data_IF_605648008690
#
_entry.id   IF_605648008690
#
_cell.length_a   1.000
_cell.length_b   1.000
_cell.length_c   1.000
_cell.angle_alpha   90.00
_cell.angle_beta   90.00
_cell.angle_gamma   90.00
#
_symmetry.space_group_name_H-M   'P 1'
#
loop_
_entity.id
_entity.type
_entity.pdbx_description
1 polymer ?
#
# COMPACT_ATOMS: atom_id res chain seq x y z
N UNK A 1 8.38 -0.32 -8.75
CA UNK A 1 7.82 0.75 -7.85
C UNK A 1 9.34 0.71 -6.99
N UNK A 2 9.77 2.14 -6.91
CA UNK A 2 10.95 2.35 -6.02
C UNK A 2 10.93 2.30 -4.59
N UNK A 3 9.33 2.42 -3.51
CA UNK A 3 8.97 1.75 -2.58
C UNK A 3 9.47 0.68 -2.51
N UNK A 4 9.16 -0.13 -3.04
CA UNK A 4 9.10 -1.35 -2.26
C UNK A 4 10.73 -1.70 -2.75
N UNK A 5 11.77 -1.20 -3.33
CA UNK A 5 13.41 -1.30 -3.21
C UNK A 5 13.60 -0.85 -2.37
N UNK A 6 13.06 0.45 -1.35
CA UNK A 6 13.43 0.98 -0.35
C UNK A 6 13.33 0.07 1.24
N UNK A 7 12.27 -0.61 0.96
CA UNK A 7 11.89 -1.72 1.96
C UNK A 7 12.87 -2.53 2.50
N UNK A 8 13.06 -3.10 1.17
CA UNK A 8 14.10 -3.75 0.98
C UNK A 8 15.54 -4.23 2.26
N UNK A 9 15.67 -2.82 2.31
CA UNK A 9 17.00 -2.35 2.75
C UNK A 9 16.95 -2.37 4.19
N UNK A 10 15.52 -1.76 4.94
CA UNK A 10 15.24 -1.57 5.90
C UNK A 10 14.78 -2.91 6.28
N UNK A 11 15.23 -3.76 6.98
CA UNK A 11 14.86 -5.23 7.86
C UNK A 11 15.23 -5.51 8.98
N UNK A 12 14.79 -4.86 9.85
CA UNK A 12 14.70 -5.56 11.42
C UNK A 12 14.38 -7.28 11.21
N UNK A 13 14.31 -7.83 12.92
CA UNK A 13 14.03 -9.06 13.14
C UNK A 13 12.61 -9.37 13.70
N UNK A 14 12.03 -10.09 12.94
CA UNK A 14 10.81 -10.86 12.81
C UNK A 14 9.66 -10.97 14.36
N UNK A 15 8.89 -10.06 14.24
CA UNK A 15 8.27 -10.60 15.45
C UNK A 15 6.45 -10.38 15.34
N UNK A 16 6.11 -10.54 13.65
CA UNK A 16 4.87 -10.89 13.03
C UNK A 16 3.48 -9.81 13.41
N UNK A 17 3.97 -8.69 13.78
CA UNK A 17 2.62 -7.76 13.77
C UNK A 17 2.84 -6.92 12.58
N UNK A 18 1.50 -7.76 11.91
CA UNK A 18 0.97 -7.02 10.52
C UNK A 18 -0.15 -5.74 10.27
N UNK A 19 0.52 -5.02 9.54
CA UNK A 19 -0.37 -3.50 9.33
C UNK A 19 -0.69 -3.36 7.84
N UNK A 20 -2.48 -3.04 7.57
CA UNK A 20 -2.46 -2.57 6.41
C UNK A 20 -3.28 -1.80 6.11
N UNK A 21 -2.77 -0.92 5.50
CA UNK A 21 -3.37 0.59 4.93
C UNK A 21 -3.48 0.90 3.55
N UNK A 22 -4.61 1.60 3.39
CA UNK A 22 -5.21 2.41 1.64
C UNK A 22 -3.92 3.16 1.42
N UNK A 23 -3.65 3.11 0.23
CA UNK A 23 -2.92 4.66 -0.59
C UNK A 23 -3.90 5.01 -1.27
N UNK A 24 -4.42 6.35 -1.53
CA UNK A 24 -5.37 6.70 -2.47
C UNK A 24 -4.36 7.73 -3.36
N UNK A 25 -4.60 7.17 -4.50
CA UNK A 25 -3.63 8.16 -5.26
C UNK A 25 -4.60 9.25 -5.84
N UNK A 26 -5.58 9.37 -6.02
CA UNK A 26 -7.20 10.49 -6.39
C UNK A 26 -8.12 10.07 -6.20
N UNK A 27 -9.28 11.30 -6.00
CA UNK A 27 -10.50 11.38 -6.02
C UNK A 27 -11.24 10.55 -6.79
N UNK A 28 -11.94 9.02 -6.53
CA UNK A 28 -12.42 8.40 -7.20
C UNK A 28 -13.42 9.26 -8.73
N UNK A 29 -13.66 10.80 -8.73
CA UNK A 29 -14.35 11.17 -9.77
C UNK A 29 -13.26 11.94 -11.14
N UNK A 30 -12.03 11.63 -9.95
CA UNK A 30 -10.42 12.00 -11.25
C UNK A 30 -9.93 10.53 -11.70
N UNK A 31 -10.35 9.24 -11.43
CA UNK A 31 -9.92 7.98 -12.77
C UNK A 31 -9.58 8.24 -13.30
N UNK A 32 -11.31 8.38 -14.02
CA UNK A 32 -10.86 8.48 -15.87
C UNK A 32 -10.55 9.39 -16.88
N UNK A 33 -9.68 10.84 -15.67
CA UNK A 33 -8.38 11.39 -16.23
C UNK A 33 -7.06 11.21 -15.53
N UNK A 34 -6.24 10.07 -14.18
CA UNK A 34 -5.63 10.00 -14.08
C UNK A 34 -4.45 8.85 -14.74
N UNK A 35 -3.39 9.62 -15.11
CA UNK A 35 -2.81 8.57 -16.29
C UNK A 35 -1.16 8.16 -15.93
N UNK A 36 -0.63 8.61 -14.46
CA UNK A 36 0.27 7.54 -13.73
C UNK A 36 0.33 6.55 -13.40
N UNK A 37 -0.83 6.18 -12.60
CA UNK A 37 -0.97 5.17 -12.30
C UNK A 37 -1.97 4.19 -12.75
N UNK A 38 -2.46 4.41 -14.31
CA UNK A 38 -4.04 3.75 -14.79
C UNK A 38 -3.62 2.41 -15.02
N UNK A 39 -2.26 1.67 -15.03
CA UNK A 39 -2.13 0.08 -14.94
C UNK A 39 -1.44 -0.50 -13.68
N UNK A 40 -1.71 0.40 -12.60
CA UNK A 40 -1.15 0.01 -11.65
C UNK A 40 -1.70 -0.06 -10.41
N UNK A 41 -2.62 0.94 -10.31
CA UNK A 41 -4.04 1.45 -9.27
C UNK A 41 -5.03 0.97 -9.54
N UNK A 42 -5.98 0.39 -8.68
CA UNK A 42 -7.31 -0.07 -8.97
C UNK A 42 -8.05 0.46 -8.00
N UNK A 43 -9.33 0.37 -7.87
CA UNK A 43 -10.35 0.81 -7.00
C UNK A 43 -10.50 -0.65 -5.90
N UNK A 44 -10.05 -0.07 -4.87
CA UNK A 44 -10.30 -0.79 -3.31
C UNK A 44 -11.70 -0.43 -2.50
N UNK A 45 -12.35 -1.14 -2.00
CA UNK A 45 -13.64 -1.02 -0.62
C UNK A 45 -12.50 -0.90 0.56
N UNK A 46 -12.72 0.18 1.45
CA UNK A 46 -12.49 0.07 2.79
C UNK A 46 -13.72 -0.13 3.45
N UNK A 47 -14.13 0.03 4.51
CA UNK A 47 -15.08 0.26 5.48
C UNK A 47 -16.60 1.07 4.91
N UNK A 48 -16.22 2.32 4.81
CA UNK A 48 -16.91 3.41 4.88
C UNK A 48 -16.86 4.20 2.89
N UNK A 49 -15.59 3.60 2.32
CA UNK A 49 -15.74 4.54 0.88
C UNK A 49 -14.84 3.13 0.19
N UNK A 50 -15.14 3.99 -1.31
CA UNK A 50 -14.32 3.38 -2.48
C UNK A 50 -12.98 4.50 -2.71
N UNK A 51 -12.43 3.70 -2.66
CA UNK A 51 -11.04 4.33 -3.03
C UNK A 51 -10.29 3.99 -4.60
N UNK A 52 -9.53 4.87 -4.88
CA UNK A 52 -8.38 4.11 -6.15
C UNK A 52 -7.22 4.38 -5.83
N UNK A 53 -5.93 3.38 -5.79
CA UNK A 53 -4.59 3.50 -5.17
C UNK A 53 -4.45 1.82 -5.14
N UNK A 54 -3.68 1.82 -3.95
CA UNK A 54 -3.14 0.42 -3.43
C UNK A 54 -3.55 0.24 -2.24
N UNK A 55 -3.38 -0.93 -1.43
CA UNK A 55 -2.97 -1.40 -0.51
C UNK A 55 -1.55 -1.61 0.30
N UNK A 56 -0.97 -1.27 1.29
CA UNK A 56 0.24 -0.85 1.93
C UNK A 56 0.25 -1.63 2.95
N UNK A 57 0.69 -3.30 2.81
CA UNK A 57 0.91 -4.38 3.97
C UNK A 57 2.76 -4.24 4.46
N UNK A 58 2.25 -3.72 6.13
CA UNK A 58 3.43 -3.64 6.16
C UNK A 58 3.74 -4.23 7.46
N UNK A 59 4.84 -4.84 8.01
CA UNK A 59 4.94 -5.62 8.89
C UNK A 59 5.98 -5.13 9.44
N UNK A 60 5.78 -4.75 10.93
CA UNK A 60 6.91 -3.97 11.93
C UNK A 60 6.82 -5.77 13.29
N UNK A 61 8.49 -5.14 14.09
CA UNK A 61 8.56 -5.75 15.15
C UNK A 61 7.81 -4.69 16.67
N UNK A 62 8.30 -5.54 17.39
CA UNK A 62 7.47 -4.74 19.00
C UNK A 62 8.93 -4.07 19.04
N UNK A 63 9.96 -3.62 18.03
CA UNK A 63 10.46 -2.62 18.54
C UNK A 63 10.36 -1.34 17.57
N UNK A 64 9.48 -1.01 17.10
CA UNK A 64 8.57 -0.44 15.91
C UNK A 64 9.80 -0.28 14.59
N UNK A 65 10.92 -1.85 14.42
CA UNK A 65 11.04 -2.01 13.36
C UNK A 65 10.68 -2.57 12.22
N UNK A 66 10.69 -1.77 10.67
CA UNK A 66 10.33 -2.67 9.55
C UNK A 66 10.60 -3.76 9.43
N UNK A 67 10.01 -4.70 9.42
CA UNK A 67 10.44 -6.10 8.98
C UNK A 67 10.64 -6.19 7.71
N UNK A 68 9.37 -6.55 6.86
CA UNK A 68 8.78 -6.44 5.28
C UNK A 68 7.99 -5.55 5.36
N UNK A 69 7.73 -5.11 3.64
CA UNK A 69 6.74 -4.02 3.43
C UNK A 69 6.40 -4.29 1.63
N UNK A 70 4.92 -4.88 1.46
CA UNK A 70 4.66 -5.11 0.43
C UNK A 70 3.46 -3.72 -0.14
N UNK A 71 3.51 -3.49 -1.75
CA UNK A 71 2.21 -2.43 -1.98
C UNK A 71 2.14 -3.19 -3.19
N UNK A 72 0.70 -3.52 -3.03
CA UNK A 72 -0.17 -4.37 -3.63
C UNK A 72 -1.54 -3.38 -4.42
N UNK A 73 -2.11 -3.80 -5.46
CA UNK A 73 -3.22 -2.99 -5.94
C UNK A 73 -4.08 -3.33 -4.69
N UNK A 74 -4.82 -1.85 -5.26
CA UNK A 74 -6.39 -2.16 -4.52
C UNK A 74 -6.99 -3.53 -4.67
N UNK A 75 -7.28 -3.68 -5.80
CA UNK A 75 -7.85 -4.84 -6.27
C UNK A 75 -8.53 -5.68 -5.37
N UNK A 76 -9.86 -6.13 -4.85
CA UNK A 76 -10.84 -6.76 -4.17
C UNK A 76 -10.97 -7.67 -5.08
#
# INVERSE_FOLDING_TARGET
>A
MPLRSFFTHLKGQPTGIEFITSIKVCHNLRIPKHRFFKNSAARGKETIEWFYGFKQHIIVNHLDEIVAAELTSAKH
#
